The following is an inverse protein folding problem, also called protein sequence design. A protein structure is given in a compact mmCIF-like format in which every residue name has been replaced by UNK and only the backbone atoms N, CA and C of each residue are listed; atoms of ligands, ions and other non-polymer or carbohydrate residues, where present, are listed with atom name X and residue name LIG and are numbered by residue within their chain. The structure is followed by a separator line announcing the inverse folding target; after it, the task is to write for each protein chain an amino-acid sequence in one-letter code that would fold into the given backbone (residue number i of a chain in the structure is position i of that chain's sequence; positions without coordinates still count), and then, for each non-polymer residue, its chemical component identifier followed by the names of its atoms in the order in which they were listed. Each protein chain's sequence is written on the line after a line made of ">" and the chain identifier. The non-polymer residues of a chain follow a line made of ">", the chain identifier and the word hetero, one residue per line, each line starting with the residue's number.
data_IF_169889655071
#
_entry.id   IF_169889655071
#
_cell.length_a   1.000
_cell.length_b   1.000
_cell.length_c   1.000
_cell.angle_alpha   90.00
_cell.angle_beta   90.00
_cell.angle_gamma   90.00
#
_symmetry.space_group_name_H-M   'P 1'
#
loop_
_entity.id
_entity.type
_entity.pdbx_description
1 polymer ?
#
# COMPACT_ATOMS: atom_id res chain seq x y z
N UNK A 1 16.26 -32.46 70.23
CA UNK A 1 15.40 -32.17 68.67
C UNK A 1 16.07 -31.68 68.03
N UNK A 2 16.17 -33.25 66.54
CA UNK A 2 16.69 -32.66 65.26
C UNK A 2 17.09 -33.42 64.59
N UNK A 3 15.47 -34.32 64.28
CA UNK A 3 15.34 -34.94 63.18
C UNK A 3 13.79 -35.24 62.41
N UNK A 4 14.19 -33.70 61.82
CA UNK A 4 12.55 -33.98 61.16
C UNK A 4 12.63 -33.41 59.15
N UNK A 5 13.81 -32.60 59.17
CA UNK A 5 13.90 -31.79 58.12
C UNK A 5 14.66 -32.59 57.13
N UNK A 6 15.29 -33.42 57.15
CA UNK A 6 15.91 -34.18 56.15
C UNK A 6 15.24 -34.72 55.10
N UNK A 7 13.92 -35.13 55.67
CA UNK A 7 12.97 -36.10 54.65
C UNK A 7 12.38 -35.28 53.62
N UNK A 8 11.95 -33.93 54.23
CA UNK A 8 11.02 -33.24 53.06
C UNK A 8 12.43 -32.58 51.96
N UNK A 9 12.87 -31.81 52.25
CA UNK A 9 14.13 -31.63 51.35
C UNK A 9 14.72 -32.51 50.05
N UNK A 10 14.71 -33.83 50.64
CA UNK A 10 14.84 -34.97 49.60
C UNK A 10 13.59 -35.44 48.26
N UNK A 11 12.45 -34.88 49.64
CA UNK A 11 11.19 -35.33 48.65
C UNK A 11 11.03 -34.08 48.05
N UNK A 12 10.89 -32.86 48.08
CA UNK A 12 10.81 -31.91 47.41
C UNK A 12 12.22 -31.69 46.02
N UNK A 13 13.23 -31.96 46.48
CA UNK A 13 14.51 -31.95 45.21
C UNK A 13 14.49 -33.25 43.80
N UNK A 14 13.49 -34.34 44.72
CA UNK A 14 13.15 -35.19 43.41
C UNK A 14 11.91 -34.91 43.11
N UNK A 15 10.47 -34.24 43.44
CA UNK A 15 9.79 -34.12 43.00
C UNK A 15 10.57 -33.01 41.73
N UNK A 16 11.12 -31.64 42.07
CA UNK A 16 11.53 -30.94 41.01
C UNK A 16 12.44 -31.54 39.68
N UNK A 17 13.31 -32.50 39.90
CA UNK A 17 14.10 -33.24 39.40
C UNK A 17 12.85 -34.03 38.54
N UNK A 18 12.46 -34.70 38.98
CA UNK A 18 10.95 -35.41 37.99
C UNK A 18 10.36 -34.73 37.12
N UNK A 19 9.96 -33.45 37.49
CA UNK A 19 9.21 -32.46 37.01
C UNK A 19 10.45 -31.92 35.69
N UNK A 20 11.62 -31.55 35.70
CA UNK A 20 12.12 -30.95 35.12
C UNK A 20 12.64 -32.18 33.61
N UNK A 21 12.93 -33.29 34.47
CA UNK A 21 12.74 -34.75 33.03
C UNK A 21 11.59 -34.49 32.73
N UNK A 22 10.50 -34.63 33.04
CA UNK A 22 8.76 -34.69 32.68
C UNK A 22 8.70 -33.26 31.12
N UNK A 23 9.17 -31.74 31.59
CA UNK A 23 8.98 -31.15 30.89
C UNK A 23 10.08 -31.38 29.36
N UNK A 24 11.36 -31.70 30.15
CA UNK A 24 12.37 -32.25 29.05
C UNK A 24 11.86 -33.68 28.02
N UNK A 25 11.30 -34.47 28.56
CA UNK A 25 10.54 -35.68 27.80
C UNK A 25 9.00 -34.73 26.87
N UNK A 26 8.85 -33.81 27.66
CA UNK A 26 7.53 -33.20 26.76
C UNK A 26 7.79 -32.44 25.91
N UNK A 27 9.52 -32.02 25.61
CA UNK A 27 9.63 -31.02 24.19
C UNK A 27 10.68 -32.33 23.74
N UNK A 28 10.59 -33.05 24.02
CA UNK A 28 11.59 -34.52 23.14
C UNK A 28 10.52 -35.38 22.45
N UNK A 29 9.60 -35.49 23.13
CA UNK A 29 8.32 -36.05 22.37
C UNK A 29 7.42 -35.25 21.50
N UNK A 30 7.34 -34.14 21.92
CA UNK A 30 6.98 -33.01 20.99
C UNK A 30 7.26 -33.12 19.55
N UNK A 31 8.49 -33.37 19.25
CA UNK A 31 9.02 -33.33 18.25
C UNK A 31 9.09 -34.35 17.18
N UNK A 32 8.30 -35.42 17.74
CA UNK A 32 7.91 -36.27 16.66
C UNK A 32 7.04 -37.07 17.03
N UNK A 33 6.58 -37.50 15.93
CA UNK A 33 4.62 -37.95 16.15
C UNK A 33 3.69 -37.42 15.75
N UNK A 34 3.71 -36.32 15.36
CA UNK A 34 2.33 -36.12 14.73
C UNK A 34 2.84 -35.85 12.97
N UNK A 35 2.13 -37.39 12.36
CA UNK A 35 2.10 -37.60 11.51
C UNK A 35 0.93 -37.07 10.25
N UNK A 36 0.55 -35.76 11.07
CA UNK A 36 -0.32 -35.06 9.57
C UNK A 36 0.50 -35.50 8.32
N UNK A 37 0.08 -36.17 7.63
CA UNK A 37 -0.01 -36.10 6.05
C UNK A 37 -0.68 -34.50 5.57
N UNK A 38 -0.69 -33.93 5.42
CA UNK A 38 -0.33 -32.40 4.87
C UNK A 38 0.84 -32.68 4.01
N UNK A 39 0.71 -33.12 2.68
CA UNK A 39 1.56 -32.46 1.73
C UNK A 39 1.21 -31.39 2.20
N UNK A 40 2.39 -31.00 1.95
CA UNK A 40 2.65 -29.05 2.01
C UNK A 40 2.26 -28.72 0.89
N UNK A 41 0.66 -28.34 0.81
CA UNK A 41 -0.05 -27.08 0.03
C UNK A 41 1.13 -26.43 -0.78
N UNK A 42 1.75 -26.85 -1.48
CA UNK A 42 2.97 -25.51 -1.90
C UNK A 42 1.76 -24.72 -2.94
N UNK A 43 1.07 -23.65 -2.40
CA UNK A 43 0.28 -23.78 -2.35
C UNK A 43 -0.13 -22.88 -3.81
N UNK A 44 -1.19 -22.85 -4.45
CA UNK A 44 -1.05 -22.16 -5.87
C UNK A 44 -0.72 -21.09 -5.47
N UNK A 45 0.34 -20.59 -6.90
CA UNK A 45 1.16 -19.43 -7.08
C UNK A 45 -0.12 -18.29 -6.83
N UNK A 46 0.60 -17.36 -5.96
CA UNK A 46 -0.40 -15.83 -5.64
C UNK A 46 -1.00 -15.58 -6.87
N UNK A 47 -1.90 -15.41 -7.55
CA UNK A 47 -3.26 -15.09 -8.44
C UNK A 47 -3.23 -13.79 -7.84
N UNK A 48 -2.71 -13.10 -8.79
CA UNK A 48 -3.25 -11.39 -8.55
C UNK A 48 -4.49 -11.29 -9.51
N UNK A 49 -5.21 -10.63 -9.45
CA UNK A 49 -6.25 -10.37 -10.47
C UNK A 49 -5.95 -9.28 -10.73
N UNK A 50 -6.67 -8.28 -11.87
CA UNK A 50 -6.85 -6.54 -12.88
C UNK A 50 -6.96 -6.06 -11.42
N UNK A 51 -7.81 -6.66 -10.06
CA UNK A 51 -8.12 -5.34 -9.34
C UNK A 51 -6.88 -5.27 -8.41
N UNK A 52 -6.44 -6.30 -7.80
CA UNK A 52 -5.09 -6.61 -7.13
C UNK A 52 -4.21 -5.62 -8.02
N UNK A 53 -4.27 -5.93 -9.23
CA UNK A 53 -2.76 -4.45 -9.81
C UNK A 53 -3.44 -3.37 -9.86
N UNK A 54 -4.31 -3.45 -10.05
CA UNK A 54 -5.23 -1.65 -10.65
C UNK A 54 -5.20 -1.18 -8.83
N UNK A 55 -5.57 -1.94 -7.65
CA UNK A 55 -5.32 -1.25 -6.63
C UNK A 55 -4.10 -0.84 -6.30
N UNK A 56 -2.81 -1.46 -6.62
CA UNK A 56 -1.57 -1.50 -5.95
C UNK A 56 -1.29 -0.23 -7.03
N UNK A 57 -1.34 -0.16 -7.79
CA UNK A 57 -1.08 1.12 -9.04
C UNK A 57 -1.73 2.07 -8.73
N UNK A 58 -2.82 2.86 -8.34
CA UNK A 58 -3.83 3.83 -7.34
C UNK A 58 -3.30 3.89 -6.42
N UNK A 59 -3.49 2.85 -5.39
CA UNK A 59 -3.14 3.36 -3.60
C UNK A 59 -1.83 4.17 -3.63
N UNK A 60 -0.80 3.49 -4.64
CA UNK A 60 0.78 3.79 -4.56
C UNK A 60 0.81 4.84 -5.16
N UNK A 61 -0.16 6.14 -6.19
CA UNK A 61 -0.33 7.33 -6.73
C UNK A 61 -0.92 7.57 -5.73
N UNK A 62 -1.89 7.43 -4.80
CA UNK A 62 -2.55 8.03 -4.03
C UNK A 62 -2.00 8.42 -2.60
N UNK A 63 -1.06 7.26 -1.97
CA UNK A 63 -0.23 8.09 -0.96
C UNK A 63 1.25 8.47 -1.94
N UNK A 64 1.55 8.51 -2.43
CA UNK A 64 2.52 9.92 -2.96
C UNK A 64 1.85 10.79 -2.72
N UNK A 65 0.83 11.10 -3.05
CA UNK A 65 0.32 12.83 -3.29
C UNK A 65 0.18 12.82 -1.18
N UNK A 66 -0.37 11.79 -0.29
CA UNK A 66 -0.24 12.30 1.16
C UNK A 66 1.53 12.85 1.13
N UNK A 67 2.59 12.09 1.18
CA UNK A 67 3.90 12.28 0.89
C UNK A 67 4.04 14.00 0.34
N UNK A 68 3.48 14.18 -0.73
CA UNK A 68 3.54 15.07 -1.51
C UNK A 68 3.15 16.45 -0.41
N UNK A 69 2.15 16.04 0.22
CA UNK A 69 1.23 16.82 1.02
C UNK A 69 2.38 17.21 2.51
N UNK A 70 3.03 16.38 2.75
CA UNK A 70 3.61 16.44 3.82
C UNK A 70 5.05 17.33 3.78
N UNK A 71 5.40 17.39 2.48
CA UNK A 71 6.78 17.86 1.87
C UNK A 71 6.63 19.56 1.45
N UNK A 72 4.95 19.86 1.20
CA UNK A 72 4.64 21.31 1.20
C UNK A 72 5.06 21.90 2.63
N UNK A 73 4.99 21.14 3.83
CA UNK A 73 4.62 21.95 5.74
C UNK A 73 6.42 22.58 5.59
N UNK A 74 5.59 23.81 6.53
CA UNK A 74 6.70 24.78 7.04
C UNK A 74 7.74 23.88 8.35
N UNK A 75 8.81 24.40 8.56
CA UNK A 75 9.23 23.44 9.78
C UNK A 75 8.45 23.98 10.92
N UNK A 76 7.45 25.36 11.03
CA UNK A 76 7.35 26.11 12.12
C UNK A 76 5.88 25.77 12.41
N UNK A 77 5.54 24.31 12.44
CA UNK A 77 4.63 23.17 12.99
C UNK A 77 4.96 23.45 14.65
N UNK A 78 3.22 23.06 15.29
CA UNK A 78 3.24 22.48 16.64
C UNK A 78 3.76 20.71 16.23
N UNK A 79 4.17 20.39 17.54
CA UNK A 79 4.85 19.28 18.08
C UNK A 79 3.46 18.22 17.52
N UNK A 80 2.77 18.33 17.84
CA UNK A 80 1.26 17.47 17.71
C UNK A 80 1.15 17.01 15.97
N UNK A 81 0.91 17.76 15.22
CA UNK A 81 1.03 18.47 13.92
C UNK A 81 2.56 17.64 13.12
N UNK A 82 3.59 18.19 13.70
CA UNK A 82 4.70 17.39 13.30
C UNK A 82 5.11 15.75 13.07
N UNK A 83 4.29 15.16 14.33
CA UNK A 83 4.44 14.56 14.78
C UNK A 83 3.39 13.44 13.87
N UNK A 84 2.19 13.64 13.97
CA UNK A 84 1.06 13.15 12.77
C UNK A 84 1.95 13.09 11.17
N UNK A 85 2.58 14.38 10.77
CA UNK A 85 2.94 14.63 9.70
C UNK A 85 4.06 13.66 9.22
N UNK A 86 5.08 13.11 10.26
CA UNK A 86 6.32 12.42 10.41
C UNK A 86 5.72 10.85 10.28
N UNK A 87 4.66 10.84 11.19
CA UNK A 87 4.16 8.96 11.15
C UNK A 87 3.57 8.85 9.54
N UNK A 88 2.34 9.72 8.89
CA UNK A 88 2.03 9.47 7.61
C UNK A 88 3.34 9.40 7.04
N UNK A 89 4.06 10.39 6.74
CA UNK A 89 5.03 9.85 5.64
C UNK A 89 6.00 8.63 5.82
N UNK A 90 6.48 7.70 6.93
CA UNK A 90 6.36 6.61 7.36
C UNK A 90 5.63 5.32 7.18
N UNK A 91 4.66 5.59 7.43
CA UNK A 91 3.42 4.35 6.73
C UNK A 91 3.49 4.49 5.73
N UNK A 92 2.95 5.64 4.78
CA UNK A 92 2.82 5.56 3.39
C UNK A 92 4.22 5.27 2.33
N UNK A 93 5.08 5.47 2.99
CA UNK A 93 6.38 5.22 2.51
C UNK A 93 6.72 3.91 2.36
N UNK A 94 6.32 3.15 3.40
CA UNK A 94 6.86 1.52 3.46
C UNK A 94 5.21 1.38 2.74
N UNK A 95 4.32 1.38 2.95
CA UNK A 95 2.95 0.66 2.11
C UNK A 95 3.35 1.56 0.19
N UNK A 96 3.82 2.11 0.04
CA UNK A 96 4.19 2.39 -1.00
C UNK A 96 5.30 1.66 -1.90
N UNK A 97 6.60 0.96 -0.92
CA UNK A 97 7.32 0.20 -1.12
C UNK A 97 6.95 -1.64 -0.86
N UNK A 98 6.09 -1.90 -0.71
CA UNK A 98 5.08 -3.11 -0.50
C UNK A 98 4.34 -3.13 -1.93
N UNK A 99 3.54 -2.08 -2.48
CA UNK A 99 2.66 -2.37 -3.59
C UNK A 99 3.64 -2.28 -4.82
N UNK A 100 4.80 -1.13 -4.37
CA UNK A 100 5.83 -0.91 -5.80
C UNK A 100 6.19 -2.73 -5.93
N UNK A 101 6.81 -3.43 -4.57
CA UNK A 101 7.33 -4.56 -4.69
C UNK A 101 6.82 -5.88 -5.45
N UNK A 102 4.95 -5.92 -5.11
CA UNK A 102 4.21 -6.68 -6.16
C UNK A 102 4.23 -6.26 -7.45
N UNK A 103 4.42 -4.91 -7.89
CA UNK A 103 4.35 -4.70 -9.45
C UNK A 103 5.51 -5.06 -10.03
N UNK A 104 6.60 -4.73 -9.06
CA UNK A 104 7.86 -5.37 -9.84
C UNK A 104 7.91 -6.46 -10.17
N UNK A 105 7.35 -7.11 -9.37
CA UNK A 105 7.55 -8.96 -9.13
C UNK A 105 6.91 -9.46 -10.04
N UNK A 106 5.65 -8.64 -10.44
CA UNK A 106 4.86 -9.62 -11.14
C UNK A 106 4.95 -8.67 -12.90
N UNK A 107 5.87 -8.03 -12.77
CA UNK A 107 6.23 -7.80 -13.80
C UNK A 107 5.46 -6.57 -15.08
N UNK A 108 4.32 -6.02 -13.58
CA UNK A 108 3.68 -4.85 -14.30
C UNK A 108 3.96 -3.19 -14.38
N UNK A 109 3.33 -2.47 -14.92
CA UNK A 109 3.70 -0.95 -14.79
C UNK A 109 3.10 -0.72 -13.43
N UNK A 110 3.83 0.46 -13.43
CA UNK A 110 3.94 1.01 -11.75
C UNK A 110 2.65 2.73 -11.82
N UNK A 111 2.03 2.70 -12.99
CA UNK A 111 1.23 3.57 -13.26
C UNK A 111 0.05 3.06 -13.83
N UNK A 112 -1.31 2.74 -13.68
CA UNK A 112 -2.44 2.28 -14.14
C UNK A 112 -3.04 3.84 -15.25
N UNK A 113 -3.61 2.87 -16.43
CA UNK A 113 -3.48 3.89 -17.43
C UNK A 113 -5.19 4.39 -17.81
N UNK A 114 -6.12 3.92 -16.44
CA UNK A 114 -7.57 3.72 -16.39
C UNK A 114 -7.53 4.09 -14.66
N UNK A 115 -7.27 4.99 -14.08
CA UNK A 115 -6.94 4.84 -12.70
C UNK A 115 -8.55 4.79 -12.17
N UNK A 116 -8.99 3.55 -11.03
CA UNK A 116 -9.55 3.41 -10.52
C UNK A 116 -10.73 2.20 -11.35
N UNK A 117 -10.55 1.80 -12.67
CA UNK A 117 -11.54 1.53 -13.61
C UNK A 117 -11.69 -0.16 -12.74
N UNK A 118 -10.82 -0.67 -12.27
CA UNK A 118 -10.42 -1.93 -10.80
C UNK A 118 -11.74 -1.78 -10.34
N UNK A 119 -12.36 -0.82 -9.46
CA UNK A 119 -13.50 -0.78 -8.60
C UNK A 119 -14.88 -1.13 -9.38
N UNK A 120 -15.16 -0.86 -10.10
CA UNK A 120 -16.28 -1.00 -11.43
C UNK A 120 -16.04 -2.59 -11.80
N UNK A 121 -15.43 -2.46 -12.51
CA UNK A 121 -15.10 -3.67 -13.54
C UNK A 121 -15.33 -4.63 -12.98
N UNK A 122 -16.35 -5.88 -13.27
CA UNK A 122 -16.88 -6.97 -12.88
C UNK A 122 -15.70 -7.77 -13.01
N UNK A 123 -15.22 -8.79 -12.18
CA UNK A 123 -13.66 -9.74 -12.44
C UNK A 123 -13.46 -10.17 -14.16
N UNK A 124 -13.25 -10.06 -14.82
CA UNK A 124 -12.71 -10.27 -16.03
C UNK A 124 -11.20 -10.74 -16.08
N UNK A 125 -11.11 -12.57 -16.56
CA UNK A 125 -9.53 -13.16 -16.02
C UNK A 125 -8.77 -12.36 -16.99
N UNK A 126 -7.76 -11.58 -16.79
CA UNK A 126 -6.63 -11.42 -17.33
C UNK A 126 -6.30 -12.42 -18.21
N UNK A 127 -6.02 -12.20 -19.59
CA UNK A 127 -5.84 -12.78 -20.76
C UNK A 127 -4.57 -13.01 -20.64
N UNK A 128 -3.60 -14.44 -20.13
CA UNK A 128 -2.09 -14.43 -20.73
C UNK A 128 -2.08 -14.60 -21.93
N UNK A 129 -1.93 -13.52 -22.32
CA UNK A 129 -1.14 -13.12 -23.57
C UNK A 129 0.35 -14.25 -24.13
N UNK A 130 0.21 -15.71 -24.51
CA UNK A 130 1.47 -15.73 -25.15
C UNK A 130 1.15 -16.19 -26.74
N UNK A 131 1.90 -15.34 -27.00
CA UNK A 131 1.93 -15.37 -28.69
C UNK A 131 3.21 -15.73 -29.08
N UNK A 132 2.84 -17.62 -29.27
CA UNK A 132 4.15 -18.19 -29.90
C UNK A 132 3.47 -17.83 -31.72
N UNK A 133 3.81 -17.23 -32.57
CA UNK A 133 4.54 -17.45 -33.82
C UNK A 133 5.26 -17.64 -34.73
N UNK A 134 5.26 -18.63 -35.64
CA UNK A 134 6.13 -18.98 -36.15
C UNK A 134 6.85 -18.00 -37.32
N UNK A 135 8.30 -18.54 -37.44
CA UNK A 135 9.27 -18.89 -38.48
C UNK A 135 8.96 -18.05 -39.86
N UNK A 136 10.10 -17.52 -41.08
CA UNK A 136 10.39 -18.07 -42.06
C UNK A 136 10.83 -16.83 -42.90
N UNK A 137 12.16 -16.20 -43.37
CA UNK A 137 13.14 -15.85 -43.96
C UNK A 137 12.24 -15.40 -45.83
N UNK A 138 13.01 -14.15 -45.97
CA UNK A 138 13.34 -13.63 -47.10
C UNK A 138 14.29 -12.76 -47.27
N UNK A 139 15.54 -12.58 -47.94
CA UNK A 139 16.47 -12.27 -48.02
C UNK A 139 17.05 -10.42 -48.82
N UNK A 140 18.23 -9.68 -48.47
CA UNK A 140 18.77 -8.42 -49.18
C UNK A 140 18.24 -7.34 -49.85
N UNK A 141 18.46 -6.58 -49.22
CA UNK A 141 19.34 -5.49 -50.01
C UNK A 141 19.05 -4.06 -49.57
N UNK A 142 20.81 -3.24 -49.06
CA UNK A 142 20.72 -1.94 -48.91
C UNK A 142 20.66 -1.37 -50.43
N UNK A 143 20.27 -0.14 -50.82
CA UNK A 143 21.61 0.60 -50.97
C UNK A 143 20.45 2.01 -50.38
N UNK A 144 21.66 3.21 -49.60
CA UNK A 144 21.32 4.49 -49.60
C UNK A 144 22.05 5.74 -51.11
N UNK A 145 21.99 7.03 -50.77
CA UNK A 145 20.73 7.95 -50.45
C UNK A 145 20.24 8.80 -51.90
N UNK A 146 19.71 9.97 -51.29
CA UNK A 146 19.64 11.16 -51.74
C UNK A 146 18.88 12.25 -51.09
N UNK A 147 18.86 13.53 -50.54
CA UNK A 147 18.74 15.03 -51.19
C UNK A 147 16.67 14.97 -51.12
N UNK A 148 16.21 15.81 -50.77
CA UNK A 148 15.70 17.23 -50.76
C UNK A 148 14.04 17.68 -49.51
N UNK A 149 14.73 19.15 -49.13
CA UNK A 149 13.53 19.55 -48.21
C UNK A 149 13.11 20.40 -49.50
N UNK A 150 11.87 20.83 -49.38
CA UNK A 150 11.79 22.22 -48.82
C UNK A 150 10.34 22.04 -48.09
N UNK A 151 10.36 22.78 -46.57
CA UNK A 151 9.44 22.68 -45.45
C UNK A 151 7.76 23.13 -46.45
N UNK A 152 6.68 22.63 -45.07
CA UNK A 152 5.41 23.29 -45.22
C UNK A 152 4.93 23.66 -43.58
N UNK A 153 4.60 24.28 -43.23
CA UNK A 153 4.28 24.79 -42.05
C UNK A 153 3.04 25.07 -42.05
N UNK A 154 2.31 23.38 -41.20
CA UNK A 154 1.66 23.64 -40.34
C UNK A 154 1.55 22.87 -38.77
N UNK A 155 0.65 23.73 -38.38
CA UNK A 155 0.54 23.49 -36.36
C UNK A 155 -0.24 22.30 -36.35
N UNK A 156 0.79 21.21 -35.73
CA UNK A 156 0.48 20.45 -34.77
C UNK A 156 0.45 20.60 -33.75
N UNK A 157 -1.64 21.13 -33.45
CA UNK A 157 -2.23 20.87 -32.11
C UNK A 157 -1.65 19.61 -32.02
N UNK A 158 -0.86 19.14 -31.50
CA UNK A 158 -0.87 17.79 -30.22
C UNK A 158 -1.18 18.81 -28.66
N UNK A 159 -2.18 18.10 -28.72
CA UNK A 159 -2.85 18.10 -27.35
C UNK A 159 -2.43 17.29 -26.92
N UNK A 160 -1.89 17.67 -25.48
CA UNK A 160 -0.57 16.83 -24.40
C UNK A 160 -1.75 15.69 -23.61
N UNK A 161 -1.10 14.31 -23.99
CA UNK A 161 -2.37 13.40 -23.32
C UNK A 161 -2.08 14.10 -21.48
N UNK A 162 -2.09 15.13 -21.01
CA UNK A 162 -2.21 15.95 -19.92
C UNK A 162 -3.97 15.81 -19.48
N UNK A 163 -4.43 15.66 -20.87
CA UNK A 163 -5.71 16.54 -20.31
C UNK A 163 -7.11 15.11 -20.29
N UNK A 164 -6.41 14.56 -20.19
CA UNK A 164 -7.24 13.24 -20.05
C UNK A 164 -7.10 12.39 -18.64
N UNK A 165 -6.29 12.26 -18.16
CA UNK A 165 -6.09 12.00 -16.63
C UNK A 165 -6.53 13.38 -15.27
N UNK A 166 -7.43 14.12 -15.74
CA UNK A 166 -8.16 14.89 -15.29
C UNK A 166 -9.74 14.30 -14.80
N UNK A 167 -9.68 13.49 -15.11
CA UNK A 167 -11.78 13.50 -15.65
C UNK A 167 -12.19 12.48 -14.29
N UNK A 168 -11.68 11.85 -13.53
CA UNK A 168 -11.64 11.41 -12.08
C UNK A 168 -10.78 11.61 -10.98
N UNK A 169 -10.59 12.25 -10.18
CA UNK A 169 -9.51 12.22 -9.34
C UNK A 169 -9.70 10.87 -7.94
N UNK A 170 -8.85 10.65 -7.79
CA UNK A 170 -9.33 8.97 -7.11
C UNK A 170 -9.39 9.94 -5.42
N UNK A 171 -10.41 8.86 -5.16
CA UNK A 171 -11.35 9.21 -3.58
C UNK A 171 -10.34 10.31 -2.97
N UNK A 172 -10.93 10.99 -2.41
CA UNK A 172 -10.07 11.75 -1.41
C UNK A 172 -8.72 12.88 -2.05
N UNK A 173 -7.95 12.55 -3.05
CA UNK A 173 -7.52 13.49 -3.11
C UNK A 173 -7.27 14.95 -3.22
N UNK A 174 -6.28 15.78 -2.89
CA UNK A 174 -6.45 17.06 -3.06
C UNK A 174 -5.84 17.45 -4.53
N UNK A 175 -6.32 18.92 -4.65
CA UNK A 175 -6.53 19.05 -6.29
C UNK A 175 -5.18 19.97 -6.28
N UNK A 176 -4.48 20.39 -7.42
CA UNK A 176 -3.69 21.09 -7.66
C UNK A 176 -3.99 22.33 -7.12
N UNK A 177 -4.97 22.70 -7.00
CA UNK A 177 -5.38 24.71 -6.37
C UNK A 177 -5.10 24.25 -4.58
N UNK A 178 -5.58 23.36 -3.86
CA UNK A 178 -5.76 23.25 -2.65
C UNK A 178 -3.75 23.02 -1.99
N UNK A 179 -3.00 22.23 -3.14
CA UNK A 179 -2.07 21.76 -2.77
C UNK A 179 -1.53 23.53 -2.96
N UNK A 180 -1.88 23.75 -3.95
CA UNK A 180 -1.24 25.09 -4.03
C UNK A 180 -1.35 26.56 -2.40
N UNK A 181 -2.68 26.34 -2.40
CA UNK A 181 -3.08 26.70 -0.75
C UNK A 181 -1.72 26.30 0.33
N UNK A 182 -2.17 24.92 0.46
CA UNK A 182 -1.50 24.49 1.42
C UNK A 182 0.46 24.93 1.31
N UNK A 183 0.72 24.77 0.22
CA UNK A 183 2.17 25.64 0.15
C UNK A 183 2.66 26.86 0.19
N UNK A 184 1.59 27.82 0.15
CA UNK A 184 1.05 29.16 0.10
C UNK A 184 1.17 29.40 1.71
N UNK A 185 0.14 29.02 2.54
CA UNK A 185 -0.15 28.84 4.15
C UNK A 185 1.19 28.77 5.06
N UNK A 186 0.90 29.35 6.07
CA UNK A 186 1.82 28.82 7.20
C UNK A 186 0.73 28.98 8.62
N UNK A 187 1.77 28.75 9.75
CA UNK A 187 1.15 28.67 10.89
C UNK A 187 -0.18 27.37 11.24
N UNK A 188 -0.45 28.55 12.15
CA UNK A 188 -1.92 27.26 12.54
C UNK A 188 -3.36 27.32 11.25
N UNK A 189 -3.03 28.11 10.38
CA UNK A 189 -3.89 27.86 9.00
C UNK A 189 -3.32 26.96 8.07
N UNK A 190 -2.20 27.01 7.89
CA UNK A 190 -1.16 25.66 7.23
C UNK A 190 -1.56 24.39 7.98
N UNK A 191 -1.38 24.31 9.01
CA UNK A 191 -1.73 22.80 10.24
C UNK A 191 -3.64 22.30 9.80
N UNK A 192 -4.46 23.53 9.62
CA UNK A 192 -5.41 23.05 9.67
C UNK A 192 -5.98 22.71 8.50
N UNK A 193 -5.36 23.55 7.57
CA UNK A 193 -5.24 22.81 6.16
C UNK A 193 -4.83 21.40 5.78
N UNK A 194 -3.94 21.22 6.34
CA UNK A 194 -2.95 19.88 6.40
C UNK A 194 -3.80 18.78 6.93
N UNK A 195 -4.32 19.15 8.00
CA UNK A 195 -5.42 17.69 8.50
C UNK A 195 -6.48 17.93 8.08
N UNK A 196 -7.08 18.89 7.47
CA UNK A 196 -8.70 18.79 6.45
C UNK A 196 -8.28 17.95 5.13
N UNK A 197 -7.28 18.14 4.25
CA UNK A 197 -7.00 17.72 3.61
C UNK A 197 -6.54 16.47 3.54
N UNK A 198 -5.79 15.71 4.20
CA UNK A 198 -5.63 14.59 5.04
C UNK A 198 -6.35 13.67 5.11
N UNK A 199 -7.01 14.67 5.96
CA UNK A 199 -8.48 13.37 6.22
C UNK A 199 -9.30 13.35 5.06
N UNK A 200 -9.33 13.89 4.72
CA UNK A 200 -10.67 13.61 3.07
C UNK A 200 -9.49 12.61 2.37
N UNK A 201 -8.11 12.41 2.27
CA UNK A 201 -7.53 11.66 1.77
C UNK A 201 -7.65 10.81 2.36
N UNK A 202 -7.13 10.22 3.51
CA UNK A 202 -7.61 9.00 4.15
C UNK A 202 -8.67 8.55 4.08
N UNK A 203 -9.63 9.14 4.53
CA UNK A 203 -10.87 8.78 3.44
C UNK A 203 -11.25 7.83 2.85
N UNK A 204 -10.42 8.34 1.36
CA UNK A 204 -10.32 7.91 0.00
C UNK A 204 -9.70 7.33 -0.26
N UNK A 205 -8.75 6.99 0.83
CA UNK A 205 -7.95 5.68 1.09
C UNK A 205 -8.41 4.61 1.37
N UNK A 206 -9.19 4.76 2.55
CA UNK A 206 -10.27 3.89 3.17
C UNK A 206 -11.14 3.30 2.33
N UNK A 207 -11.83 3.90 1.42
CA UNK A 207 -13.14 3.67 -0.01
C UNK A 207 -11.81 2.39 -1.00
N UNK A 208 -10.97 2.79 -0.98
CA UNK A 208 -10.26 2.13 -1.92
C UNK A 208 -9.95 1.00 -1.27
N UNK A 209 -9.24 0.96 -0.13
CA UNK A 209 -8.62 -0.07 0.59
C UNK A 209 -10.01 -1.43 0.83
N UNK A 210 -10.94 -0.64 1.03
CA UNK A 210 -11.98 -1.47 1.70
C UNK A 210 -12.83 -2.14 0.44
N UNK A 211 -12.88 -1.99 -0.82
CA UNK A 211 -12.96 -2.17 -2.03
C UNK A 211 -11.98 -3.50 -2.48
N UNK A 212 -10.73 -3.01 -2.26
CA UNK A 212 -9.69 -4.08 -2.55
C UNK A 212 -9.44 -5.52 -1.31
N UNK A 213 -10.37 -4.91 -0.44
CA UNK A 213 -10.38 -6.55 0.91
C UNK A 213 -11.79 -7.15 0.43
N UNK A 214 -12.39 -6.64 -0.52
CA UNK A 214 -13.93 -7.76 -0.53
C UNK A 214 -13.55 -8.08 -2.34
N UNK A 215 -13.11 -7.50 -3.11
CA UNK A 215 -12.38 -7.96 -4.63
C UNK A 215 -11.22 -8.51 -5.30
N UNK A 216 -10.09 -8.30 -4.28
CA UNK A 216 -9.24 -8.86 -4.30
C UNK A 216 -8.51 -10.21 -4.02
N UNK A 217 -8.05 -11.02 -5.49
CA UNK A 217 -7.97 -12.44 -5.35
C UNK A 217 -6.79 -12.83 -4.92
N UNK A 218 -5.54 -12.27 -4.61
CA UNK A 218 -4.51 -12.45 -3.85
C UNK A 218 -4.58 -12.43 -2.26
N UNK A 219 -4.57 -13.64 -0.94
CA UNK A 219 -4.85 -13.25 0.23
C UNK A 219 -3.78 -11.90 0.56
N UNK A 220 -2.23 -12.06 0.14
CA UNK A 220 -1.67 -10.92 0.42
C UNK A 220 -1.96 -9.40 0.46
N UNK A 221 -3.17 -9.23 -0.89
CA UNK A 221 -3.82 -7.96 -0.90
C UNK A 221 -4.69 -7.58 0.09
N UNK A 222 -5.62 -8.52 0.31
CA UNK A 222 -6.60 -8.20 1.13
C UNK A 222 -5.93 -8.21 2.49
N UNK A 223 -5.11 -8.87 2.62
CA UNK A 223 -4.35 -8.32 4.49
C UNK A 223 -4.20 -7.25 3.82
N UNK A 224 -3.03 -6.75 3.29
CA UNK A 224 -2.31 -5.64 3.56
C UNK A 224 -3.64 -4.37 3.78
N UNK A 225 -4.86 -4.95 2.68
CA UNK A 225 -5.91 -3.56 2.47
C UNK A 225 -6.46 -3.73 3.88
N UNK A 226 -6.75 -4.78 4.40
CA UNK A 226 -7.62 -4.78 5.87
C UNK A 226 -6.48 -3.98 7.00
N UNK A 227 -5.55 -4.16 6.89
CA UNK A 227 -4.10 -2.91 7.34
C UNK A 227 -4.38 -1.41 7.07
N UNK A 228 -4.58 -1.15 5.83
CA UNK A 228 -4.75 0.08 5.25
C UNK A 228 -5.98 0.73 6.03
N UNK A 229 -7.13 -0.23 5.90
CA UNK A 229 -8.76 0.75 6.49
C UNK A 229 -8.39 0.90 7.93
N UNK A 230 -7.11 -0.29 8.75
CA UNK A 230 -7.67 0.03 10.03
C UNK A 230 -6.65 0.92 10.43
N UNK A 231 -5.29 1.53 9.97
CA UNK A 231 -4.23 2.25 10.15
C UNK A 231 -4.40 3.78 9.90
N UNK A 232 -5.46 3.92 8.47
CA UNK A 232 -5.83 5.11 8.07
C UNK A 232 -7.18 5.57 8.56
N UNK A 233 -7.65 4.71 9.69
CA UNK A 233 -8.68 5.09 10.22
C UNK A 233 -8.58 5.30 11.81
N UNK A 234 -7.18 4.70 11.87
CA UNK A 234 -6.86 5.48 13.34
C UNK A 234 -6.48 7.26 13.20
N UNK A 235 -5.35 7.10 11.79
CA UNK A 235 -5.08 8.63 11.64
C UNK A 235 -5.75 9.63 11.25
N UNK A 236 -7.33 9.18 10.93
CA UNK A 236 -8.17 10.14 11.01
C UNK A 236 -8.68 10.54 12.04
N UNK A 237 -8.68 9.60 13.08
CA UNK A 237 -9.10 9.76 14.66
C UNK A 237 -8.83 10.94 14.87
N UNK A 238 -6.85 10.25 15.15
CA UNK A 238 -6.35 11.63 15.69
C UNK A 238 -6.35 13.00 14.90
N UNK A 239 -6.04 12.97 14.02
CA UNK A 239 -6.18 14.34 12.76
C UNK A 239 -7.11 14.96 12.87
N UNK A 240 -8.57 14.33 13.18
CA UNK A 240 -9.81 14.94 13.64
C UNK A 240 -9.97 15.51 15.44
N UNK A 241 -8.94 14.72 15.80
CA UNK A 241 -8.71 15.43 17.45
C UNK A 241 -8.16 16.92 17.14
N UNK A 242 -6.78 16.88 16.55
CA UNK A 242 -6.03 17.73 15.84
C UNK A 242 -6.77 18.96 15.68
N UNK A 243 -7.83 18.98 14.96
CA UNK A 243 -8.44 19.54 13.82
C UNK A 243 -9.33 20.17 15.40
N UNK A 244 -10.48 19.55 16.08
CA UNK A 244 -10.99 20.45 16.88
C UNK A 244 -10.10 21.01 17.92
N UNK A 245 -9.06 20.69 18.75
CA UNK A 245 -8.06 21.72 19.54
C UNK A 245 -8.00 22.66 18.84
N UNK A 246 -7.65 22.74 17.57
CA UNK A 246 -7.66 23.97 16.55
C UNK A 246 -8.76 25.12 16.27
N UNK A 247 -9.99 24.53 16.94
CA UNK A 247 -11.37 24.98 17.02
C UNK A 247 -12.17 25.13 15.08
N UNK A 248 -11.11 23.95 14.44
CA UNK A 248 -11.73 23.78 12.99
C UNK A 248 -12.39 22.21 13.04
N UNK A 249 -12.90 21.93 12.02
CA UNK A 249 -13.63 21.12 11.32
C UNK A 249 -12.88 20.31 10.21
N UNK A 250 -13.50 19.01 9.88
CA UNK A 250 -12.99 18.53 8.50
C UNK A 250 -13.94 19.24 7.37
N UNK A 251 -13.32 18.73 5.79
CA UNK A 251 -13.68 19.18 4.92
C UNK A 251 -14.77 18.02 5.29
N UNK A 252 -16.25 18.46 3.74
CA UNK A 252 -16.97 17.23 3.23
C UNK A 252 -16.11 16.48 2.67
N UNK A 253 -16.63 15.18 2.99
CA UNK A 253 -16.10 13.70 2.01
C UNK A 253 -16.79 13.35 1.14
N UNK A 254 -16.61 13.69 -0.30
CA UNK A 254 -17.54 13.72 -1.61
C UNK A 254 -18.18 12.09 -1.90
#
# INVERSE_FOLDING_TARGET
>A
MTEFTGRRSVRVAAAVLALALAVIIGVLIGKGTRTDSSAEDLGEPQRFSAADIGFGQDMMAHHQQAIQMVELLRPDLSADVRGAATQIQMSQSREIGVLMGWLEVLGQPLQNANPMAWMTASAAPASAGTSVGAGGHGGHAMPMPSAASPSASTPSTTASPSSAAMQHPMPGMATSEELTTLATSSGVQQEILFLQLMVRHHQGGVDMAAVAQQRGDAPAVRQRATAMVKEQSDEVTTMLAQLAARNATALPYP
#
